data_IF_857185393350
#
_entry.id   IF_857185393350
#
_cell.length_a   1.000
_cell.length_b   1.000
_cell.length_c   1.000
_cell.angle_alpha   90.00
_cell.angle_beta   90.00
_cell.angle_gamma   90.00
#
_symmetry.space_group_name_H-M   'P 1'
#
loop_
_entity.id
_entity.type
_entity.pdbx_description
1 polymer ?
#
# COMPACT_ATOMS: atom_id res chain seq x y z
N UNK A 1 -11.86 -3.10 -3.91
CA UNK A 1 -11.27 -3.32 -3.01
C UNK A 1 -11.38 -2.75 -1.53
N UNK A 2 -11.93 -2.94 -0.83
CA UNK A 2 -11.66 -2.86 0.74
C UNK A 2 -10.56 -2.12 1.47
N UNK A 3 -10.48 -0.77 1.11
CA UNK A 3 -9.60 0.31 1.84
C UNK A 3 -9.13 -0.06 3.07
N UNK A 4 -7.64 -0.60 3.27
CA UNK A 4 -7.14 -0.57 4.86
C UNK A 4 -7.41 0.38 5.65
N UNK A 5 -8.29 -0.36 6.40
CA UNK A 5 -8.79 0.61 7.74
C UNK A 5 -7.43 1.14 8.41
N UNK A 6 -7.06 2.87 9.00
CA UNK A 6 -5.88 2.89 9.92
C UNK A 6 -6.02 2.42 11.06
N UNK A 7 -7.17 1.65 11.93
CA UNK A 7 -7.27 1.11 13.00
C UNK A 7 -5.89 -0.63 12.92
N UNK A 8 -6.54 -1.03 11.65
CA UNK A 8 -5.76 -2.18 11.27
C UNK A 8 -4.11 -1.78 10.61
N UNK A 9 -3.77 -0.69 10.42
CA UNK A 9 -2.36 -0.21 10.02
C UNK A 9 -2.29 -0.16 11.48
N UNK A 10 -2.29 0.60 12.74
CA UNK A 10 -1.99 0.66 13.76
C UNK A 10 -1.63 -0.72 14.56
N UNK A 11 -2.56 -1.22 14.12
CA UNK A 11 -2.23 -3.24 15.52
C UNK A 11 -1.45 -3.65 14.21
N UNK A 12 -0.44 -3.19 13.44
CA UNK A 12 0.44 -4.12 13.05
C UNK A 12 1.83 -3.80 13.80
N UNK A 13 2.93 -5.23 13.28
CA UNK A 13 4.18 -5.10 13.94
C UNK A 13 4.92 -4.53 12.77
N UNK A 14 6.18 -3.78 13.52
CA UNK A 14 7.09 -3.35 12.30
C UNK A 14 7.78 -4.58 11.50
N UNK A 15 7.33 -5.60 11.62
CA UNK A 15 7.94 -6.61 10.97
C UNK A 15 6.94 -6.64 9.73
N UNK A 16 5.55 -6.83 9.97
CA UNK A 16 4.54 -7.19 9.21
C UNK A 16 4.22 -5.69 8.10
N UNK A 17 4.49 -4.63 8.80
CA UNK A 17 4.27 -3.37 8.33
C UNK A 17 5.12 -3.23 6.88
N UNK A 18 6.48 -4.08 6.82
CA UNK A 18 7.83 -3.99 6.21
C UNK A 18 7.18 -5.01 4.83
N UNK A 19 6.26 -6.59 5.43
CA UNK A 19 6.07 -7.28 4.78
C UNK A 19 5.33 -6.81 3.81
N UNK A 20 3.97 -6.23 4.12
CA UNK A 20 3.12 -5.49 3.73
C UNK A 20 3.28 -4.36 2.53
N UNK A 21 4.18 -3.58 2.60
CA UNK A 21 4.98 -2.53 2.09
C UNK A 21 5.14 -3.23 0.71
N UNK A 22 6.17 -4.39 1.11
CA UNK A 22 6.26 -5.28 -0.31
C UNK A 22 5.78 -5.90 -1.03
N UNK A 23 4.59 -6.52 -0.53
CA UNK A 23 3.38 -7.41 -1.18
C UNK A 23 2.44 -5.66 -1.72
N UNK A 24 2.39 -5.26 -1.38
CA UNK A 24 1.21 -3.38 -1.88
C UNK A 24 1.99 -2.82 -2.77
N UNK A 25 3.48 -2.77 -3.20
CA UNK A 25 4.52 -2.62 -3.89
C UNK A 25 4.54 -3.31 -5.75
N UNK A 26 4.14 -4.51 -4.92
CA UNK A 26 4.13 -5.65 -5.91
C UNK A 26 2.99 -5.80 -6.92
N UNK A 27 2.23 -5.19 -5.86
CA UNK A 27 0.63 -5.57 -6.55
C UNK A 27 0.84 -4.10 -7.17
N UNK A 28 0.91 -2.75 -6.66
CA UNK A 28 1.16 -1.22 -7.85
C UNK A 28 2.02 -1.48 -9.08
N UNK A 29 3.29 -2.57 -8.96
CA UNK A 29 3.80 -2.56 -10.11
C UNK A 29 3.22 -3.39 -11.33
N UNK A 30 2.65 -4.23 -10.90
CA UNK A 30 1.82 -5.09 -11.97
C UNK A 30 0.64 -4.22 -12.59
N UNK A 31 -0.07 -3.62 -11.56
CA UNK A 31 -1.58 -3.14 -12.39
C UNK A 31 -0.73 -1.49 -13.36
N UNK A 32 0.77 -0.87 -13.05
CA UNK A 32 1.16 0.17 -13.51
C UNK A 32 1.91 -0.65 -15.15
N UNK A 33 2.09 -1.85 -15.21
CA UNK A 33 2.73 -2.50 -16.35
C UNK A 33 1.64 -2.52 -17.35
N UNK A 34 0.43 -3.13 -16.52
CA UNK A 34 -0.64 -3.13 -17.11
C UNK A 34 -1.65 -1.99 -17.80
N UNK A 35 -1.46 -0.79 -16.77
CA UNK A 35 -2.15 0.17 -17.35
C UNK A 35 -0.93 0.65 -18.52
N UNK A 36 0.86 0.76 -18.89
CA UNK A 36 1.35 0.93 -19.34
C UNK A 36 1.13 -0.03 -21.02
N UNK A 37 0.08 -0.67 -20.79
CA UNK A 37 -0.39 -1.55 -21.71
C UNK A 37 -1.46 -1.67 -22.28
N UNK A 38 -2.20 -0.67 -21.66
CA UNK A 38 -3.41 -0.19 -22.18
C UNK A 38 -4.44 -1.30 -21.91
N UNK A 39 -4.22 -1.95 -20.88
CA UNK A 39 -5.06 -3.45 -20.71
C UNK A 39 -6.01 -2.39 -19.31
N UNK A 40 -5.44 -1.64 -18.73
CA UNK A 40 -6.07 -1.26 -17.48
C UNK A 40 -7.49 -1.05 -17.72
N UNK A 41 -8.49 -1.31 -18.14
CA UNK A 41 -9.97 -0.93 -17.89
C UNK A 41 -10.44 -0.65 -16.74
N UNK A 42 -11.36 -1.33 -15.91
CA UNK A 42 -11.76 -1.14 -14.62
C UNK A 42 -10.81 -1.29 -13.40
N UNK A 43 -9.67 -1.67 -14.02
CA UNK A 43 -8.60 -1.69 -12.84
C UNK A 43 -7.78 -0.17 -12.45
N UNK A 44 -8.00 0.79 -13.09
CA UNK A 44 -7.33 1.39 -13.20
C UNK A 44 -7.70 2.61 -12.06
N UNK A 45 -9.17 2.42 -11.52
CA UNK A 45 -9.75 3.10 -9.93
C UNK A 45 -8.61 2.72 -8.89
N UNK A 46 -8.01 1.24 -9.23
CA UNK A 46 -7.38 0.41 -7.73
C UNK A 46 -5.37 1.28 -7.33
N UNK A 47 -5.36 2.20 -8.55
CA UNK A 47 -4.05 2.74 -8.45
C UNK A 47 -4.06 4.01 -7.18
N UNK A 48 -5.06 4.85 -7.28
CA UNK A 48 -5.25 5.28 -6.58
C UNK A 48 -5.19 5.35 -4.71
N UNK A 49 -6.17 4.04 -4.08
CA UNK A 49 -6.36 4.18 -2.97
C UNK A 49 -4.87 2.68 -3.03
N UNK A 50 -4.03 2.09 -3.74
CA UNK A 50 -2.56 1.70 -3.28
C UNK A 50 -2.02 2.47 -2.78
N UNK A 51 -1.90 3.90 -3.61
CA UNK A 51 -1.26 4.20 -3.72
C UNK A 51 -0.92 5.06 -2.23
N UNK A 52 -2.08 5.33 -1.49
CA UNK A 52 -2.57 5.97 -0.47
C UNK A 52 -2.02 5.08 0.73
N UNK A 53 -2.55 4.35 0.55
CA UNK A 53 -2.39 2.64 1.68
C UNK A 53 -0.65 2.51 1.79
N UNK A 54 -0.22 2.68 1.08
CA UNK A 54 1.36 2.42 0.90
C UNK A 54 1.99 3.96 2.20
N UNK A 55 1.32 4.78 1.39
CA UNK A 55 2.06 6.31 2.49
C UNK A 55 1.65 5.90 3.72
N UNK A 56 0.21 5.69 3.77
CA UNK A 56 0.21 5.46 5.61
C UNK A 56 0.91 4.63 6.45
N UNK A 57 1.02 3.75 5.57
CA UNK A 57 2.37 2.42 6.52
C UNK A 57 3.45 2.99 6.63
N UNK A 58 3.99 3.37 5.46
CA UNK A 58 5.74 4.41 5.78
C UNK A 58 5.49 5.02 6.38
N UNK A 59 4.34 5.98 6.96
CA UNK A 59 4.13 7.26 8.22
C UNK A 59 3.96 6.49 9.48
N UNK A 60 3.42 5.34 9.56
CA UNK A 60 3.13 4.70 10.97
C UNK A 60 4.36 4.23 10.94
N UNK A 61 5.14 3.51 10.48
CA UNK A 61 6.98 2.99 10.42
C UNK A 61 7.39 4.30 10.95
N UNK A 62 7.77 5.12 10.51
CA UNK A 62 8.31 6.31 10.48
C UNK A 62 7.83 7.19 12.11
N UNK A 63 6.57 6.81 12.40
CA UNK A 63 6.23 7.28 13.86
C UNK A 63 6.98 5.55 14.79
N UNK A 64 6.63 5.12 14.74
CA UNK A 64 7.33 3.77 15.55
C UNK A 64 8.81 4.50 15.54
N UNK A 65 9.49 4.50 14.57
CA UNK A 65 11.05 4.89 14.71
C UNK A 65 11.42 6.54 15.68
N UNK A 66 10.29 7.15 15.41
CA UNK A 66 10.70 8.29 16.29
C UNK A 66 9.90 7.95 17.72
N UNK A 67 9.45 7.25 18.16
CA UNK A 67 8.86 6.55 20.00
C UNK A 67 10.07 5.47 20.14
N UNK A 68 10.91 4.99 19.73
CA UNK A 68 12.21 4.81 20.18
C UNK A 68 13.41 5.86 20.09
#
# INVERSE_FOLDING_TARGET
>A
MTRLSMKTINQLNEKDLKSKIQETRSELAKLRIDGSKGTLRKESGKLKPLRHDIARMLTRLTELRREK
#
